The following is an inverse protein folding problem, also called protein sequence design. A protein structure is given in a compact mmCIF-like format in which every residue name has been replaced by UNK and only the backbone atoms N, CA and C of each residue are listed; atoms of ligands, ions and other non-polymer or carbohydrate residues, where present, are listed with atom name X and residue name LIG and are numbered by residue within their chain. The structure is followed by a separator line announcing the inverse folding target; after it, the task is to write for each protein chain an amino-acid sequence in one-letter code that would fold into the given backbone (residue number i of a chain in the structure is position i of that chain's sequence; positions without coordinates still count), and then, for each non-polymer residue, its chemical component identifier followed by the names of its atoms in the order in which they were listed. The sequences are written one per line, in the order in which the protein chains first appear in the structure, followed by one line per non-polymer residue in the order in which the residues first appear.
data_IF_497861925940
#
_entry.id   IF_497861925940
#
_cell.length_a   1.000
_cell.length_b   1.000
_cell.length_c   1.000
_cell.angle_alpha   90.00
_cell.angle_beta   90.00
_cell.angle_gamma   90.00
#
_symmetry.space_group_name_H-M   'P 1'
#
loop_
_entity.id
_entity.type
_entity.pdbx_description
1 polymer ?
#
# COMPACT_ATOMS: atom_id res chain seq x y z
N UNK A 1 -14.52 12.64 -14.38
CA UNK A 1 -13.17 12.14 -13.54
C UNK A 1 -13.47 11.48 -12.01
N UNK A 2 -13.46 10.61 -11.89
CA UNK A 2 -13.43 10.10 -10.54
C UNK A 2 -12.42 9.64 -9.83
N UNK A 3 -11.54 10.84 -8.92
CA UNK A 3 -10.56 10.00 -7.94
C UNK A 3 -11.12 9.61 -6.89
N UNK A 4 -9.39 7.93 -6.71
CA UNK A 4 -9.32 7.25 -5.87
C UNK A 4 -8.50 8.14 -4.98
N UNK A 5 -9.13 8.62 -3.62
CA UNK A 5 -8.81 9.46 -2.67
C UNK A 5 -7.66 9.08 -1.73
N UNK A 6 -7.61 7.84 -1.72
CA UNK A 6 -7.30 7.05 -0.41
C UNK A 6 -5.79 7.51 -0.07
N UNK A 7 -5.01 8.08 -0.49
CA UNK A 7 -3.50 8.70 -0.40
C UNK A 7 -3.38 10.06 -0.57
N UNK A 8 -4.64 10.87 -1.16
CA UNK A 8 -4.48 12.31 -1.43
C UNK A 8 -3.38 13.25 -0.79
N UNK A 9 -3.67 12.99 0.76
CA UNK A 9 -2.56 14.40 1.49
C UNK A 9 -1.07 13.62 1.14
N UNK A 10 -0.60 12.09 0.91
CA UNK A 10 0.57 12.46 0.49
C UNK A 10 0.94 12.39 -0.83
N UNK A 11 -0.13 12.42 -1.98
CA UNK A 11 0.03 12.76 -2.85
C UNK A 11 0.10 14.44 -2.87
N UNK A 12 -0.68 15.51 -2.47
CA UNK A 12 -0.15 16.49 -2.32
C UNK A 12 1.21 17.21 -1.99
N UNK A 13 2.03 15.95 -0.91
CA UNK A 13 3.05 16.46 -0.24
C UNK A 13 4.17 16.24 -1.59
N UNK A 14 4.03 15.18 -2.39
CA UNK A 14 5.16 15.34 -3.41
C UNK A 14 4.83 16.43 -4.54
N UNK A 15 3.32 16.88 -4.80
CA UNK A 15 3.51 18.36 -5.36
C UNK A 15 3.80 19.53 -4.87
N UNK A 16 3.85 19.39 -3.33
CA UNK A 16 4.36 20.47 -2.94
C UNK A 16 6.00 20.47 -2.96
N UNK A 17 6.71 19.55 -2.84
CA UNK A 17 8.24 19.31 -2.71
C UNK A 17 8.82 19.15 -4.13
N UNK A 18 7.96 18.86 -5.23
CA UNK A 18 8.89 18.29 -6.34
C UNK A 18 8.17 19.16 -7.74
N UNK A 19 7.22 19.99 -7.28
CA UNK A 19 6.14 20.88 -8.36
C UNK A 19 6.75 22.19 -8.38
N UNK A 20 6.86 22.61 -9.65
CA UNK A 20 7.47 24.28 -9.40
C UNK A 20 6.54 25.07 -9.24
N UNK A 21 6.30 25.84 -8.65
CA UNK A 21 5.12 27.12 -8.03
C UNK A 21 4.30 26.53 -7.17
N UNK A 22 4.84 25.28 -6.47
CA UNK A 22 4.04 24.39 -5.06
C UNK A 22 4.66 24.75 -3.90
N UNK A 23 6.01 25.32 -3.70
CA UNK A 23 6.46 25.20 -2.84
C UNK A 23 6.11 26.34 -1.11
N UNK A 24 5.48 27.35 -1.89
CA UNK A 24 4.85 28.54 -1.01
C UNK A 24 3.23 27.85 -0.61
N UNK A 25 2.82 26.81 -0.95
CA UNK A 25 1.21 26.62 -1.18
C UNK A 25 1.50 25.66 0.22
N UNK A 26 0.08 25.68 0.73
CA UNK A 26 -0.48 24.36 1.93
C UNK A 26 -0.85 23.93 1.28
N UNK A 27 -0.50 22.37 1.86
CA UNK A 27 -1.23 21.15 1.30
C UNK A 27 -2.79 20.95 1.58
N UNK A 28 -3.36 22.08 2.56
CA UNK A 28 -5.02 22.14 1.89
C UNK A 28 -5.31 22.60 1.06
N UNK A 29 -4.62 23.45 0.39
CA UNK A 29 -4.67 24.33 -0.91
C UNK A 29 -4.09 23.30 -2.10
N UNK A 30 -2.88 22.97 -2.01
CA UNK A 30 -2.94 21.72 -2.99
C UNK A 30 -4.34 20.98 -3.33
N UNK A 31 -4.20 19.53 -2.05
CA UNK A 31 -5.18 19.23 -2.23
C UNK A 31 -6.79 19.69 -2.86
N UNK A 32 -7.29 20.42 -2.37
CA UNK A 32 -8.35 21.42 -3.15
C UNK A 32 -8.20 21.44 -4.87
N UNK A 33 -7.41 22.11 -5.03
CA UNK A 33 -6.66 22.18 -6.49
C UNK A 33 -6.91 20.70 -7.34
N UNK A 34 -6.16 19.60 -6.77
CA UNK A 34 -6.45 18.47 -7.14
C UNK A 34 -7.77 18.05 -7.14
N UNK A 35 -8.80 18.54 -6.61
CA UNK A 35 -10.19 17.76 -6.03
C UNK A 35 -10.64 18.68 -7.32
N UNK A 36 -10.25 19.98 -7.60
CA UNK A 36 -11.12 20.77 -8.56
C UNK A 36 -11.17 20.30 -9.90
N UNK A 37 -10.24 19.24 -10.32
CA UNK A 37 -10.02 18.71 -11.65
C UNK A 37 -11.07 17.30 -11.86
N UNK A 38 -11.49 17.01 -10.57
CA UNK A 38 -12.53 15.67 -10.64
C UNK A 38 -13.98 16.23 -10.14
N UNK A 39 -14.90 15.34 -11.21
CA UNK A 39 -16.03 15.43 -10.74
C UNK A 39 -16.82 15.01 -9.18
N UNK A 40 -16.09 13.82 -8.73
CA UNK A 40 -15.92 13.01 -7.67
C UNK A 40 -14.67 12.40 -6.83
N UNK A 41 -14.97 11.77 -5.64
CA UNK A 41 -13.89 11.07 -5.06
C UNK A 41 -14.47 9.60 -4.40
N UNK A 42 -13.73 8.60 -4.48
CA UNK A 42 -14.03 7.38 -3.36
C UNK A 42 -12.60 7.70 -3.01
N UNK A 43 -13.19 7.28 -0.98
CA UNK A 43 -12.16 7.74 -0.23
C UNK A 43 -11.88 6.52 0.90
N UNK A 44 -11.28 6.01 0.84
CA UNK A 44 -10.97 5.08 2.34
C UNK A 44 -9.84 5.76 3.25
N UNK A 45 -10.58 6.13 4.26
CA UNK A 45 -10.46 6.98 5.62
C UNK A 45 -9.15 6.14 6.25
N UNK A 46 -9.35 4.90 6.22
CA UNK A 46 -8.34 4.15 6.66
C UNK A 46 -6.83 4.60 5.97
N UNK A 47 -6.99 5.12 5.35
CA UNK A 47 -5.23 6.09 5.29
C UNK A 47 -5.01 6.78 5.33
N UNK A 48 -4.88 8.09 4.87
CA UNK A 48 -4.83 9.68 5.12
C UNK A 48 -5.95 10.01 5.26
N UNK A 49 -7.65 9.57 6.00
CA UNK A 49 -8.10 9.83 6.60
C UNK A 49 -7.94 9.81 8.29
N UNK A 50 -6.51 9.06 8.09
CA UNK A 50 -5.82 8.36 9.82
C UNK A 50 -6.69 7.68 10.85
N UNK A 51 -7.81 7.00 10.55
CA UNK A 51 -8.66 6.07 11.27
C UNK A 51 -8.27 5.11 11.18
N UNK A 52 -9.12 4.03 11.82
CA UNK A 52 -9.20 2.80 11.80
C UNK A 52 -10.00 1.95 10.72
N UNK A 53 -11.09 2.50 10.58
CA UNK A 53 -12.07 2.28 10.06
C UNK A 53 -12.49 4.02 8.98
N UNK A 54 -13.61 3.42 8.09
CA UNK A 54 -14.54 4.41 7.35
C UNK A 54 -14.09 4.42 6.13
N UNK A 55 -15.00 5.55 5.38
CA UNK A 55 -14.53 6.12 3.94
C UNK A 55 -16.36 6.52 3.50
N UNK A 56 -16.19 7.36 2.46
CA UNK A 56 -16.92 8.15 1.72
C UNK A 56 -17.36 7.89 0.30
N UNK A 57 -18.31 8.40 -0.12
CA UNK A 57 -17.99 9.18 -1.62
C UNK A 57 -18.83 10.78 -1.93
N UNK A 58 -17.60 11.42 -2.08
CA UNK A 58 -18.00 12.79 -2.97
C UNK A 58 -18.22 12.78 -4.24
N UNK A 59 -19.20 14.01 -4.80
CA UNK A 59 -19.56 14.12 -6.02
C UNK A 59 -20.36 15.62 -6.11
N UNK A 60 -19.56 16.20 -7.16
CA UNK A 60 -20.75 16.78 -7.74
C UNK A 60 -21.80 17.58 -8.65
N UNK A 61 -22.23 16.20 -8.73
CA UNK A 61 -23.97 16.28 -9.58
C UNK A 61 -25.13 15.62 -8.34
N UNK A 62 -25.72 16.00 -8.65
CA UNK A 62 -26.85 16.12 -7.63
C UNK A 62 -27.54 14.71 -7.56
N UNK A 63 -27.62 13.86 -9.73
CA UNK A 63 -28.55 12.96 -9.69
C UNK A 63 -27.56 11.35 -9.20
N UNK A 64 -26.23 11.85 -9.12
CA UNK A 64 -25.54 10.78 -8.44
C UNK A 64 -25.33 10.87 -7.06
N UNK A 65 -25.31 11.95 -6.36
CA UNK A 65 -25.69 11.82 -4.82
C UNK A 65 -27.15 10.75 -4.62
N UNK A 66 -28.08 11.71 -5.37
CA UNK A 66 -29.21 10.66 -5.18
C UNK A 66 -28.89 9.28 -5.33
N UNK A 67 -28.81 9.00 -6.23
CA UNK A 67 -27.75 7.16 -6.67
C UNK A 67 -27.34 6.71 -5.33
N UNK A 68 -26.42 7.25 -5.35
CA UNK A 68 -25.37 7.25 -4.01
C UNK A 68 -26.24 6.93 -2.65
N UNK A 69 -27.08 7.53 -2.22
CA UNK A 69 -28.05 7.38 -0.95
C UNK A 69 -28.82 6.69 -1.38
N UNK A 70 -29.87 6.33 -2.19
CA UNK A 70 -30.44 5.10 -2.33
C UNK A 70 -29.73 3.98 -2.50
N UNK A 71 -28.38 3.82 -2.96
CA UNK A 71 -27.69 2.08 -2.86
C UNK A 71 -26.69 2.57 -1.47
N UNK A 72 -26.37 3.52 -0.46
CA UNK A 72 -26.09 3.40 0.67
C UNK A 72 -26.61 3.13 1.92
N UNK A 73 -28.04 3.30 1.53
CA UNK A 73 -29.53 2.57 2.38
C UNK A 73 -29.87 1.09 2.31
N UNK A 74 -29.21 0.69 1.08
CA UNK A 74 -29.49 -0.58 1.37
C UNK A 74 -28.55 -1.27 1.41
N UNK A 75 -26.91 -0.73 1.13
CA UNK A 75 -25.90 -1.84 1.45
C UNK A 75 -25.55 -1.76 2.88
N UNK A 76 -25.32 0.10 3.30
CA UNK A 76 -24.32 -0.07 4.06
C UNK A 76 -25.17 0.88 5.57
N UNK A 77 -25.76 1.77 5.47
CA UNK A 77 -26.96 2.22 6.15
C UNK A 77 -27.52 4.04 5.73
N UNK A 78 -27.93 4.60 6.91
CA UNK A 78 -28.15 5.85 6.27
C UNK A 78 -27.44 6.77 6.37
N UNK A 79 -28.23 7.90 4.37
CA UNK A 79 -26.80 8.79 4.64
C UNK A 79 -26.23 10.07 5.52
N UNK A 80 -26.65 9.84 6.98
CA UNK A 80 -26.25 10.91 7.40
C UNK A 80 -25.19 9.63 8.76
N UNK A 81 -24.80 8.52 8.80
CA UNK A 81 -24.16 7.78 9.10
C UNK A 81 -23.37 6.68 8.24
N UNK A 82 -23.69 6.22 7.01
CA UNK A 82 -23.06 4.98 6.36
C UNK A 82 -22.58 3.88 6.75
N UNK A 83 -23.24 3.27 7.81
CA UNK A 83 -22.30 2.30 8.28
C UNK A 83 -20.90 2.84 9.35
N UNK A 84 -21.05 4.03 9.68
CA UNK A 84 -20.12 3.92 10.69
C UNK A 84 -21.03 4.67 12.05
N UNK A 85 -20.33 3.89 13.08
CA UNK A 85 -20.88 4.82 14.54
C UNK A 85 -20.40 6.36 14.52
N UNK A 86 -21.24 7.41 15.08
CA UNK A 86 -20.80 8.49 14.99
C UNK A 86 -19.22 9.08 15.52
N UNK A 87 -18.70 8.45 16.28
CA UNK A 87 -17.53 8.65 16.87
C UNK A 87 -16.03 8.58 16.07
N UNK A 88 -16.19 7.09 14.91
CA UNK A 88 -15.95 7.05 13.81
C UNK A 88 -15.74 8.40 12.66
N UNK A 89 -17.09 8.47 12.53
CA UNK A 89 -17.28 10.03 11.65
C UNK A 89 -16.24 11.07 12.55
N UNK A 90 -16.65 11.81 13.53
CA UNK A 90 -15.23 12.52 13.95
C UNK A 90 -13.97 11.94 13.95
N UNK A 91 -13.71 10.86 14.11
CA UNK A 91 -12.23 10.51 13.76
C UNK A 91 -11.72 10.67 12.63
N UNK A 92 -12.41 10.69 11.88
CA UNK A 92 -12.63 10.74 10.33
C UNK A 92 -12.23 12.92 9.66
N UNK A 93 -13.29 12.68 10.30
CA UNK A 93 -13.17 14.08 10.19
C UNK A 93 -11.79 15.24 11.04
N UNK A 94 -10.97 14.95 11.84
CA UNK A 94 -10.02 15.21 12.26
C UNK A 94 -8.82 14.99 11.52
N UNK A 95 -8.78 13.39 11.69
CA UNK A 95 -8.08 13.12 10.59
C UNK A 95 -7.55 13.48 9.28
N UNK A 96 -8.22 13.57 8.52
CA UNK A 96 -8.47 14.33 7.44
C UNK A 96 -7.68 16.09 7.82
N UNK A 97 -7.88 16.28 8.21
CA UNK A 97 -7.17 18.03 8.66
C UNK A 97 -6.00 17.49 8.78
N UNK A 98 -5.47 16.73 9.87
CA UNK A 98 -4.00 16.50 10.58
C UNK A 98 -3.27 15.50 9.38
N UNK A 99 -4.19 14.97 8.53
CA UNK A 99 -3.65 14.23 7.53
C UNK A 99 -2.67 15.53 6.49
N UNK A 100 -3.13 16.51 6.60
CA UNK A 100 -3.10 18.00 5.60
C UNK A 100 -1.70 18.37 6.07
N UNK A 101 -1.43 18.03 7.95
CA UNK A 101 -0.17 19.62 8.03
C UNK A 101 0.75 18.50 7.66
N UNK A 102 1.59 19.61 7.29
CA UNK A 102 3.25 19.82 6.49
C UNK A 102 4.19 19.10 7.45
N UNK A 103 4.30 19.04 8.89
CA UNK A 103 5.34 18.51 9.46
C UNK A 103 5.35 17.18 9.35
N UNK A 104 3.88 16.71 10.05
CA UNK A 104 3.55 15.16 9.79
C UNK A 104 3.44 14.84 8.33
N UNK A 105 3.40 15.28 7.43
CA UNK A 105 3.66 14.66 6.03
C UNK A 105 5.04 14.44 5.62
N UNK A 106 5.82 15.30 6.22
CA UNK A 106 7.60 15.79 6.16
C UNK A 106 8.07 14.45 7.51
N UNK A 107 7.65 13.90 8.13
CA UNK A 107 8.33 13.02 8.92
C UNK A 107 7.71 11.95 8.79
N UNK A 108 6.78 11.83 8.24
CA UNK A 108 5.72 10.48 7.45
C UNK A 108 6.57 9.75 6.00
N UNK A 109 7.19 10.64 5.47
CA UNK A 109 7.68 10.69 4.31
C UNK A 109 9.72 10.36 4.53
N UNK A 110 10.23 10.88 5.28
CA UNK A 110 11.35 11.03 5.96
C UNK A 110 11.42 9.84 6.28
N UNK A 111 10.88 8.92 7.39
CA UNK A 111 10.96 7.60 7.28
C UNK A 111 10.78 6.56 6.23
N UNK A 112 10.36 6.90 5.31
CA UNK A 112 10.35 5.93 4.13
C UNK A 112 11.83 6.23 3.04
N UNK A 113 11.86 7.69 3.15
CA UNK A 113 13.42 8.11 2.08
C UNK A 113 14.37 7.63 2.93
N UNK A 114 14.47 7.56 4.90
CA UNK A 114 15.34 6.38 5.27
C UNK A 114 15.45 5.57 4.76
N UNK A 115 14.46 4.34 5.01
CA UNK A 115 14.40 2.86 4.86
C UNK A 115 14.95 2.16 3.28
N UNK A 116 14.79 3.79 2.06
CA UNK A 116 14.87 3.28 0.92
C UNK A 116 16.38 3.63 0.64
N UNK A 117 16.77 4.98 1.05
CA UNK A 117 18.18 5.32 1.06
C UNK A 117 19.00 3.82 1.96
N UNK A 118 18.65 3.50 3.19
CA UNK A 118 19.58 2.27 3.69
C UNK A 118 19.45 1.25 2.75
N UNK A 119 18.50 0.55 2.61
CA UNK A 119 17.98 -0.88 1.73
C UNK A 119 18.84 -0.49 -0.15
N UNK A 120 18.89 0.91 -0.44
CA UNK A 120 19.86 0.61 -1.53
C UNK A 120 21.07 0.69 -1.21
N UNK A 121 21.65 1.38 -0.19
CA UNK A 121 23.33 1.34 0.31
C UNK A 121 23.59 -0.29 0.38
N UNK A 122 22.83 -1.13 0.91
CA UNK A 122 23.37 -2.29 1.01
C UNK A 122 22.48 -3.26 -0.24
N UNK A 123 22.79 -2.62 -1.37
CA UNK A 123 22.54 -3.99 -2.69
C UNK A 123 21.29 -4.30 -2.90
N UNK A 124 19.61 -4.01 -1.90
CA UNK A 124 18.95 -4.78 -1.46
C UNK A 124 18.17 -4.12 -2.98
N UNK A 125 17.22 -4.58 -3.99
CA UNK A 125 16.41 -4.49 -5.18
C UNK A 125 15.29 -3.53 -4.39
N UNK A 126 15.19 -2.42 -4.94
CA UNK A 126 13.64 -1.74 -4.72
C UNK A 126 12.82 -1.06 -5.61
N UNK A 127 11.72 -1.02 -5.97
CA UNK A 127 10.80 -0.20 -7.42
C UNK A 127 11.85 1.83 -6.25
N UNK A 128 11.88 2.47 -7.25
CA UNK A 128 12.56 3.51 -6.99
C UNK A 128 11.81 4.56 -7.95
N UNK A 129 11.43 5.99 -7.71
CA UNK A 129 12.02 6.57 -6.29
C UNK A 129 10.76 5.68 -5.44
N UNK A 130 11.10 5.65 -4.13
CA UNK A 130 9.99 5.17 -3.16
C UNK A 130 8.87 6.33 -3.48
N UNK A 131 7.98 5.28 -3.12
CA UNK A 131 6.61 6.18 -3.25
C UNK A 131 6.30 6.83 -1.93
N UNK A 132 4.56 6.92 -1.34
CA UNK A 132 4.21 7.74 -0.25
C UNK A 132 4.39 6.45 0.66
N UNK A 133 3.88 5.42 0.87
CA UNK A 133 3.10 4.46 2.08
C UNK A 133 3.75 3.47 2.11
N UNK A 134 5.04 2.95 1.17
CA UNK A 134 5.92 1.78 1.28
C UNK A 134 6.83 1.48 0.86
N UNK A 135 7.49 0.61 1.36
CA UNK A 135 8.66 0.17 0.28
C UNK A 135 8.40 -1.01 -0.75
N UNK A 136 8.84 -1.25 -1.93
CA UNK A 136 8.34 -2.16 -2.51
C UNK A 136 9.98 -2.90 -2.58
N UNK A 137 9.94 -3.82 -2.42
CA UNK A 137 11.27 -5.00 -2.85
C UNK A 137 10.99 -5.70 -3.46
N UNK A 138 11.70 -5.68 -5.03
CA UNK A 138 11.80 -6.40 -6.25
C UNK A 138 12.51 -8.01 -5.74
N UNK A 139 11.39 -8.67 -5.82
CA UNK A 139 11.43 -10.02 -4.99
C UNK A 139 12.31 -10.47 -6.27
N UNK A 140 11.83 -11.04 -7.35
CA UNK A 140 13.12 -11.21 -8.21
C UNK A 140 14.14 -11.13 -8.84
N UNK A 141 14.83 -9.58 -8.53
CA UNK A 141 15.66 -9.36 -8.19
C UNK A 141 16.24 -9.71 -7.11
N UNK A 142 15.79 -9.93 -6.09
CA UNK A 142 16.46 -10.17 -4.95
C UNK A 142 16.84 -11.55 -4.68
N UNK A 143 15.88 -12.83 -5.44
CA UNK A 143 16.15 -13.83 -5.49
C UNK A 143 16.25 -14.50 -6.67
N UNK A 144 17.41 -14.09 -8.00
CA UNK A 144 17.27 -14.22 -8.59
C UNK A 144 17.85 -15.93 -9.20
N UNK A 145 17.59 -16.73 -8.54
CA UNK A 145 17.85 -18.20 -8.32
C UNK A 145 16.53 -18.81 -9.02
N UNK A 146 15.09 -17.52 -8.09
CA UNK A 146 13.85 -18.48 -8.28
C UNK A 146 13.23 -18.00 -9.39
N UNK A 147 12.30 -18.69 -9.78
CA UNK A 147 11.42 -18.69 -11.01
C UNK A 147 10.07 -17.97 -10.76
N UNK A 148 9.66 -17.33 -11.28
CA UNK A 148 8.10 -16.59 -10.71
C UNK A 148 7.35 -17.71 -10.45
N UNK A 149 6.90 -18.90 -11.43
CA UNK A 149 6.27 -20.05 -10.70
C UNK A 149 6.60 -20.46 -9.11
N UNK A 150 8.27 -20.20 -8.98
CA UNK A 150 8.55 -20.86 -7.61
C UNK A 150 8.12 -19.54 -6.22
N UNK A 151 7.36 -18.44 -6.59
CA UNK A 151 6.77 -17.43 -6.16
C UNK A 151 8.08 -16.68 -4.96
N UNK A 152 8.67 -15.81 -5.66
CA UNK A 152 9.83 -15.72 -4.67
C UNK A 152 9.41 -14.15 -3.83
N UNK A 153 8.73 -14.09 -3.98
CA UNK A 153 8.03 -12.92 -2.85
C UNK A 153 7.30 -13.66 -1.69
N UNK A 154 6.47 -14.84 -2.02
CA UNK A 154 6.37 -15.92 -0.66
C UNK A 154 7.76 -15.99 -0.19
N UNK A 155 8.58 -16.78 -0.81
CA UNK A 155 9.78 -16.70 0.12
C UNK A 155 10.72 -15.34 0.83
N UNK A 156 10.04 -14.60 0.56
CA UNK A 156 10.69 -13.38 1.05
C UNK A 156 10.12 -13.02 2.63
N UNK A 157 9.08 -13.08 1.73
CA UNK A 157 7.52 -12.65 2.93
C UNK A 157 8.00 -13.62 4.39
N UNK A 158 8.19 -14.94 3.66
CA UNK A 158 8.45 -15.78 4.97
C UNK A 158 9.62 -15.77 5.93
N UNK A 159 10.82 -15.77 4.74
CA UNK A 159 11.97 -15.38 5.34
C UNK A 159 12.07 -13.98 6.65
N UNK A 160 11.39 -12.67 5.60
CA UNK A 160 11.06 -11.99 6.95
C UNK A 160 10.36 -12.43 8.32
N UNK A 161 9.38 -12.99 8.08
CA UNK A 161 8.61 -13.55 8.86
C UNK A 161 9.37 -14.49 10.15
N UNK A 162 10.48 -15.50 9.36
CA UNK A 162 11.18 -16.27 10.33
C UNK A 162 12.25 -15.43 10.70
N UNK A 163 12.85 -14.77 10.06
CA UNK A 163 14.30 -14.05 10.66
C UNK A 163 13.97 -12.84 11.86
N UNK A 164 12.96 -12.21 11.18
CA UNK A 164 12.53 -11.28 12.19
C UNK A 164 11.46 -10.56 12.46
N UNK A 165 10.68 -11.86 12.49
CA UNK A 165 9.42 -11.39 13.20
C UNK A 165 8.38 -10.75 12.10
N UNK A 166 8.88 -10.03 10.71
CA UNK A 166 8.19 -8.56 10.51
C UNK A 166 7.61 -9.45 9.34
N UNK A 167 6.13 -9.09 9.41
CA UNK A 167 4.93 -9.19 8.39
C UNK A 167 5.04 -8.07 7.44
N UNK A 168 5.31 -8.83 6.47
CA UNK A 168 4.94 -7.79 4.99
C UNK A 168 3.97 -8.65 3.81
N UNK A 169 4.13 -8.18 2.73
CA UNK A 169 2.84 -8.65 1.82
C UNK A 169 3.35 -9.06 0.52
N UNK A 170 3.20 -9.85 -0.11
CA UNK A 170 3.68 -10.16 -1.73
C UNK A 170 2.28 -9.60 -2.55
N UNK A 171 3.12 -9.09 -3.26
CA UNK A 171 2.61 -8.09 -4.68
C UNK A 171 2.92 -9.36 -5.67
N UNK A 172 3.26 -10.21 -6.32
CA UNK A 172 3.49 -10.71 -7.50
C UNK A 172 2.57 -11.55 -7.90
N UNK A 173 2.85 -12.63 -8.51
CA UNK A 173 2.27 -13.74 -9.60
C UNK A 173 1.25 -13.90 -8.34
N UNK A 174 1.69 -14.51 -6.99
CA UNK A 174 0.41 -14.86 -5.91
C UNK A 174 -1.09 -13.78 -6.31
N UNK A 175 -0.64 -12.53 -6.44
CA UNK A 175 -2.03 -11.56 -6.18
C UNK A 175 -2.30 -11.51 -7.80
N UNK A 176 -1.47 -11.52 -8.55
CA UNK A 176 -1.48 -10.91 -10.06
C UNK A 176 -1.60 -11.70 -11.09
N UNK A 177 -0.56 -13.00 -11.23
CA UNK A 177 -0.48 -14.19 -11.54
C UNK A 177 -2.12 -14.18 -12.53
N UNK A 178 -2.29 -15.06 -14.04
CA UNK A 178 -3.39 -15.04 -14.55
C UNK A 178 -3.35 -16.86 -14.83
N UNK A 179 -4.46 -17.38 -15.11
CA UNK A 179 -4.16 -18.51 -15.43
C UNK A 179 -4.26 -18.26 -17.01
N UNK A 180 -3.38 -19.87 -17.59
CA UNK A 180 -3.26 -19.77 -18.93
C UNK A 180 -4.30 -20.08 -20.05
N UNK A 181 -4.44 -18.94 -20.99
CA UNK A 181 -5.56 -19.25 -22.14
C UNK A 181 -4.72 -21.27 -22.24
N UNK A 182 -6.25 -21.97 -22.05
CA UNK A 182 -6.47 -23.11 -22.32
C UNK A 182 -5.59 -24.63 -21.82
N UNK A 183 -5.22 -23.90 -20.37
CA UNK A 183 -4.55 -24.63 -19.22
C UNK A 183 -2.76 -25.00 -19.64
N UNK A 184 -2.22 -25.05 -18.60
CA UNK A 184 -0.79 -24.61 -18.36
C UNK A 184 -0.16 -23.80 -18.11
N UNK A 185 0.99 -23.50 -17.43
CA UNK A 185 1.55 -22.74 -16.53
C UNK A 185 1.10 -21.51 -16.30
N UNK A 186 1.04 -20.82 -14.99
CA UNK A 186 0.84 -19.83 -15.08
C UNK A 186 1.02 -18.53 -15.49
N UNK A 187 0.53 -17.81 -16.06
CA UNK A 187 0.97 -16.23 -16.77
C UNK A 187 1.76 -15.56 -15.45
N UNK A 188 2.93 -15.32 -15.29
CA UNK A 188 2.88 -14.67 -14.03
C UNK A 188 3.05 -12.99 -14.01
N UNK A 189 2.86 -12.10 -12.99
CA UNK A 189 2.69 -11.33 -12.85
C UNK A 189 3.76 -10.63 -13.45
N UNK A 190 3.71 -8.94 -13.88
CA UNK A 190 5.01 -8.39 -14.74
C UNK A 190 6.15 -8.00 -13.81
N UNK A 191 5.60 -7.91 -12.46
CA UNK A 191 6.96 -7.63 -11.07
C UNK A 191 6.61 -8.48 -10.51
N UNK A 192 7.50 -9.02 -9.55
CA UNK A 192 7.87 -10.06 -7.91
C UNK A 192 8.00 -8.90 -7.16
N UNK A 193 6.74 -8.12 -6.57
CA UNK A 193 7.15 -7.49 -5.75
C UNK A 193 6.67 -7.70 -4.03
N UNK A 194 7.79 -7.48 -3.34
CA UNK A 194 6.95 -7.88 -1.39
C UNK A 194 7.06 -5.95 -1.11
N UNK A 195 5.81 -6.37 -0.97
CA UNK A 195 5.52 -4.71 0.17
C UNK A 195 5.78 -4.88 1.39
N UNK A 196 6.53 -3.88 2.05
CA UNK A 196 6.85 -3.39 3.61
C UNK A 196 5.68 -1.99 3.31
N UNK A 197 4.72 -1.92 4.02
CA UNK A 197 3.86 -1.14 3.87
C UNK A 197 3.55 -0.52 5.80
N UNK A 198 4.24 0.29 5.17
CA UNK A 198 4.07 1.80 7.19
C UNK A 198 3.17 1.91 7.78
N UNK A 199 2.15 1.87 8.67
CA UNK A 199 1.10 2.08 9.16
C UNK A 199 2.07 3.55 10.04
N UNK A 200 0.78 4.71 10.06
CA UNK A 200 1.28 6.33 10.04
C UNK A 200 0.96 6.37 11.55
N UNK A 201 2.32 7.31 11.79
CA UNK A 201 2.19 7.44 13.78
C UNK A 201 2.33 5.98 14.61
N UNK A 202 2.47 4.90 14.10
CA UNK A 202 2.93 3.77 14.84
C UNK A 202 4.57 2.85 15.49
N UNK A 203 5.04 3.26 14.24
CA UNK A 203 6.47 2.88 14.68
C UNK A 203 7.56 4.03 14.94
N UNK A 204 8.93 3.84 15.09
CA UNK A 204 10.10 4.60 15.03
C UNK A 204 10.91 4.05 14.57
N UNK A 205 11.77 5.06 14.77
CA UNK A 205 13.37 4.88 13.87
C UNK A 205 13.92 3.54 14.21
N UNK A 206 13.73 3.46 15.70
CA UNK A 206 14.79 2.31 16.18
C UNK A 206 13.73 0.70 15.26
N UNK A 207 12.84 0.44 14.87
CA UNK A 207 11.92 -0.17 14.58
C UNK A 207 11.83 -0.42 12.65
N UNK A 208 12.49 0.77 12.71
CA UNK A 208 12.92 0.91 10.94
C UNK A 208 14.44 0.36 10.92
N UNK A 209 15.36 0.78 11.86
CA UNK A 209 16.72 0.66 12.01
C UNK A 209 16.74 -1.39 12.53
N UNK A 210 15.78 -2.02 12.96
CA UNK A 210 15.52 -3.10 13.51
C UNK A 210 15.35 -4.06 11.73
N UNK A 211 14.03 -3.06 10.92
CA UNK A 211 14.05 -3.82 9.89
C UNK A 211 14.76 -3.75 8.97
N UNK A 212 16.12 -2.81 8.83
CA UNK A 212 16.78 -3.08 8.04
C UNK A 212 17.76 -3.59 8.42
N UNK A 213 18.28 -4.21 9.52
CA UNK A 213 19.19 -5.24 10.33
C UNK A 213 18.75 -6.44 9.59
N UNK A 214 17.58 -6.82 9.79
CA UNK A 214 16.82 -7.80 9.43
C UNK A 214 17.32 -8.33 7.77
N UNK A 215 16.35 -7.09 7.31
CA UNK A 215 16.73 -7.41 5.48
C UNK A 215 17.97 -7.78 5.06
N UNK A 216 19.05 -7.17 5.74
CA UNK A 216 20.82 -6.88 5.49
C UNK A 216 21.14 -8.84 5.92
N UNK A 217 20.56 -9.07 7.08
CA UNK A 217 21.07 -10.18 7.08
C UNK A 217 20.11 -11.36 6.15
N UNK A 218 18.98 -10.90 5.53
CA UNK A 218 18.52 -11.80 4.49
C UNK A 218 19.23 -12.09 3.38
N UNK A 219 19.45 -10.27 3.16
CA UNK A 219 19.78 -10.14 2.00
C UNK A 219 21.28 -10.78 1.68
N UNK A 220 22.28 -11.21 2.14
CA UNK A 220 23.61 -11.97 3.03
C UNK A 220 23.38 -13.67 2.90
N UNK A 221 22.12 -13.83 2.92
CA UNK A 221 22.00 -15.52 2.53
C UNK A 221 20.81 -15.44 1.65
N UNK A 222 20.54 -14.63 0.65
CA UNK A 222 19.51 -14.54 -0.19
C UNK A 222 19.27 -15.83 -1.18
N UNK A 223 20.43 -16.21 -1.50
CA UNK A 223 20.42 -18.07 -2.55
C UNK A 223 19.77 -18.76 -0.94
N UNK A 224 19.74 -19.01 0.30
CA UNK A 224 18.91 -19.65 0.93
C UNK A 224 17.45 -19.87 0.89
N UNK A 225 17.18 -18.38 0.37
CA UNK A 225 15.35 -18.87 0.05
C UNK A 225 14.66 -19.46 -0.79
N UNK A 226 13.91 -20.47 -0.16
CA UNK A 226 13.86 -21.53 -0.88
C UNK A 226 12.20 -21.34 -1.69
N UNK A 227 12.09 -22.53 -2.87
CA UNK A 227 11.09 -22.06 -3.61
C UNK A 227 9.42 -22.40 -3.20
N UNK A 228 8.86 -21.98 -3.15
CA UNK A 228 7.35 -22.61 -3.06
C UNK A 228 6.44 -22.93 -3.80
N UNK A 229 5.16 -23.75 -3.61
CA UNK A 229 4.26 -24.00 -4.59
C UNK A 229 2.96 -23.56 -3.66
N UNK A 230 1.66 -23.38 -4.22
CA UNK A 230 0.62 -23.35 -3.65
C UNK A 230 -0.29 -25.13 -3.75
N UNK A 231 -0.51 -25.03 -2.33
CA UNK A 231 -1.22 -26.33 -2.29
C UNK A 231 -2.33 -26.38 -2.06
N UNK A 232 -3.25 -25.30 -2.03
CA UNK A 232 -5.01 -24.91 -1.89
C UNK A 232 -4.94 -23.50 -1.94
N UNK A 233 -6.07 -23.13 -3.21
CA UNK A 233 -6.16 -21.49 -3.23
C UNK A 233 -7.60 -21.36 -3.30
N UNK A 234 -8.39 -20.06 -3.45
CA UNK A 234 -9.78 -19.49 -3.66
C UNK A 234 -9.48 -19.89 -5.35
N UNK A 235 -10.73 -19.43 -5.46
CA UNK A 235 -11.28 -19.04 -6.90
C UNK A 235 -10.99 -18.13 -7.43
N UNK A 236 -11.15 -17.39 -6.50
CA UNK A 236 -11.06 -15.44 -6.45
C UNK A 236 -9.87 -15.14 -5.11
N UNK A 237 -9.45 -13.92 -5.45
CA UNK A 237 -8.33 -13.13 -4.77
C UNK A 237 -7.51 -14.10 -3.70
N UNK A 238 -6.98 -15.36 -4.13
CA UNK A 238 -6.11 -15.92 -4.18
C UNK A 238 -5.31 -15.63 -2.43
N UNK A 239 -4.63 -14.57 -3.21
CA UNK A 239 -3.39 -14.02 -2.02
C UNK A 239 -3.73 -13.74 -0.46
N UNK A 240 -5.43 -14.15 -0.56
CA UNK A 240 -6.08 -13.92 1.27
C UNK A 240 -5.78 -15.29 2.37
N UNK A 241 -5.95 -16.44 0.95
CA UNK A 241 -6.37 -17.52 1.76
C UNK A 241 -5.72 -18.75 0.97
N UNK A 242 -4.53 -18.34 0.18
CA UNK A 242 -3.85 -19.46 -0.33
C UNK A 242 -3.01 -20.37 0.60
N UNK A 243 -2.86 -21.48 0.89
CA UNK A 243 -1.45 -22.27 1.69
C UNK A 243 -0.38 -22.86 0.25
N UNK A 244 0.96 -22.89 1.23
CA UNK A 244 1.94 -22.81 0.48
C UNK A 244 2.74 -24.31 1.06
N UNK A 245 3.22 -24.91 0.65
CA UNK A 245 4.53 -26.08 0.85
C UNK A 245 5.76 -25.49 0.30
N UNK A 246 7.07 -25.94 1.14
CA UNK A 246 8.22 -25.22 0.14
C UNK A 246 8.45 -26.59 -1.06
N UNK A 247 8.62 -26.19 -1.95
CA UNK A 247 9.17 -26.78 -3.34
C UNK A 247 10.59 -27.30 -3.27
N UNK A 248 10.89 -28.60 -2.84
CA UNK A 248 12.10 -28.88 -2.82
C UNK A 248 12.64 -29.46 -4.17
#
# INVERSE_FOLDING_TARGET
LIIDACRFAENAFFIKEREQGFADRTLLEIAREMFSFADGATMSAKKDGLANIGGFLACNNDSWADDFRNLLILTEGFPTYGGLAGRDLEAISVGLLEALEYDYQRYRHATVEYVASALISRDIPIVRPAGGHAIFIDAAAFCPHLRASDYPGIGLVNALYLEGGVRAVELGSVMFGKPAPGGGEEIAAPHELVRLAFPRRVYTQSHFDYLIEVLDAIGRQRESIEAYRITEQAPFLRHFTAHYERAG
#
